data_IF_266141458277
#
_entry.id   IF_266141458277
#
_cell.length_a   1.000
_cell.length_b   1.000
_cell.length_c   1.000
_cell.angle_alpha   90.00
_cell.angle_beta   90.00
_cell.angle_gamma   90.00
#
_symmetry.space_group_name_H-M   'P 1'
#
loop_
_entity.id
_entity.type
_entity.pdbx_description
1 polymer ?
#
# COMPACT_ATOMS: atom_id res chain seq x y z
N UNK A 1 52.32 -40.41 14.28
CA UNK A 1 50.44 -39.75 14.29
C UNK A 1 49.71 -39.23 15.26
N UNK A 2 50.25 -39.16 16.40
CA UNK A 2 49.86 -38.55 17.64
C UNK A 2 49.40 -37.12 17.55
N UNK A 3 50.33 -36.52 16.90
CA UNK A 3 50.12 -34.71 16.70
C UNK A 3 49.06 -34.58 15.33
N UNK A 4 49.33 -35.41 14.90
CA UNK A 4 47.75 -35.18 13.41
C UNK A 4 46.37 -35.45 14.15
N UNK A 5 46.42 -36.28 15.19
CA UNK A 5 44.87 -36.31 15.48
C UNK A 5 44.97 -35.51 16.64
N UNK A 6 45.73 -34.98 17.38
CA UNK A 6 46.05 -33.51 18.09
C UNK A 6 45.29 -32.36 17.56
N UNK A 7 45.91 -32.52 16.29
CA UNK A 7 45.43 -30.45 15.10
C UNK A 7 43.95 -31.35 14.93
N UNK A 8 43.86 -32.64 14.48
CA UNK A 8 42.15 -32.96 13.84
C UNK A 8 41.24 -32.86 15.20
N UNK A 9 41.48 -33.22 16.25
CA UNK A 9 40.39 -33.02 17.56
C UNK A 9 40.71 -31.16 17.82
N UNK A 10 41.25 -30.23 17.66
CA UNK A 10 41.79 -29.43 18.30
C UNK A 10 40.66 -28.42 16.98
N UNK A 11 40.59 -29.00 15.76
CA UNK A 11 40.40 -28.67 14.88
C UNK A 11 38.72 -28.85 14.66
N UNK A 12 38.31 -29.86 14.77
CA UNK A 12 36.91 -30.29 15.21
C UNK A 12 36.58 -29.79 16.40
N UNK A 13 37.08 -29.26 17.20
CA UNK A 13 36.66 -28.99 18.60
C UNK A 13 36.27 -27.58 18.21
N UNK A 14 36.97 -26.83 17.06
CA UNK A 14 36.59 -25.36 17.24
C UNK A 14 35.98 -25.25 15.97
N UNK A 15 35.70 -26.18 15.35
CA UNK A 15 34.57 -26.15 13.99
C UNK A 15 32.89 -26.39 15.08
N UNK A 16 32.78 -27.65 16.17
CA UNK A 16 32.05 -27.29 17.07
C UNK A 16 32.22 -26.12 18.04
N UNK A 17 32.57 -25.33 18.19
CA UNK A 17 32.40 -23.63 18.64
C UNK A 17 32.22 -22.75 17.94
N UNK A 18 32.98 -22.59 16.84
CA UNK A 18 32.43 -22.03 15.60
C UNK A 18 31.08 -21.42 15.26
N UNK A 19 30.41 -23.13 15.21
CA UNK A 19 29.05 -23.46 14.52
C UNK A 19 27.99 -23.24 15.75
N UNK A 20 28.49 -22.94 16.83
CA UNK A 20 27.35 -22.22 18.53
C UNK A 20 27.69 -20.94 18.85
N UNK A 21 27.92 -20.22 18.23
CA UNK A 21 28.72 -18.45 18.35
C UNK A 21 27.81 -17.89 17.32
N UNK A 22 27.10 -17.94 15.95
CA UNK A 22 26.17 -17.79 15.23
C UNK A 22 24.85 -17.82 16.41
N UNK A 23 24.44 -17.06 17.22
CA UNK A 23 23.24 -17.03 17.55
C UNK A 23 21.94 -16.70 16.48
N UNK A 24 21.72 -17.40 15.62
CA UNK A 24 20.74 -17.20 15.09
C UNK A 24 19.76 -16.47 15.14
N UNK A 25 19.76 -15.37 14.83
CA UNK A 25 18.38 -13.79 14.83
C UNK A 25 17.14 -14.72 14.26
N UNK A 26 16.20 -14.78 14.99
CA UNK A 26 14.93 -15.63 14.62
C UNK A 26 14.11 -14.70 14.82
N UNK A 27 12.87 -14.89 13.40
CA UNK A 27 11.90 -13.57 13.67
C UNK A 27 11.10 -14.20 14.35
N UNK A 28 11.06 -15.36 15.12
CA UNK A 28 9.98 -15.95 16.28
C UNK A 28 10.98 -16.35 18.00
N UNK A 29 9.95 -16.04 18.70
CA UNK A 29 10.68 -16.43 20.27
C UNK A 29 9.11 -16.17 21.13
N UNK A 30 9.51 -16.70 22.57
CA UNK A 30 9.30 -16.54 23.33
C UNK A 30 9.75 -15.83 24.46
N UNK A 31 9.04 -15.20 25.09
CA UNK A 31 9.73 -14.97 26.28
C UNK A 31 8.77 -15.29 27.39
N UNK A 32 9.34 -16.28 28.40
CA UNK A 32 8.88 -16.77 29.58
C UNK A 32 9.01 -16.00 30.54
N UNK A 33 8.29 -15.18 31.29
CA UNK A 33 8.13 -14.83 32.93
C UNK A 33 7.55 -15.65 33.80
N UNK A 34 8.55 -16.45 34.78
CA UNK A 34 8.12 -17.25 36.08
C UNK A 34 8.02 -16.47 37.66
N UNK A 35 7.25 -16.54 37.84
CA UNK A 35 7.09 -15.78 39.45
C UNK A 35 6.95 -16.97 40.05
N UNK A 36 7.34 -17.05 41.46
CA UNK A 36 7.56 -18.32 42.38
C UNK A 36 6.75 -17.59 43.22
N UNK A 37 5.44 -18.00 43.81
CA UNK A 37 4.15 -17.49 44.74
C UNK A 37 4.16 -17.87 45.73
N UNK A 38 4.59 -19.29 45.92
CA UNK A 38 4.90 -19.85 47.18
C UNK A 38 5.79 -21.22 47.51
N UNK A 39 5.59 -21.63 48.44
CA UNK A 39 7.06 -22.78 48.59
C UNK A 39 6.41 -23.82 49.64
N UNK A 40 6.54 -25.00 49.19
CA UNK A 40 6.50 -25.84 50.27
C UNK A 40 7.82 -26.76 50.71
N UNK A 41 7.80 -27.81 50.99
CA UNK A 41 9.10 -28.77 51.52
C UNK A 41 10.12 -29.14 49.83
N UNK A 42 9.18 -29.41 49.19
CA UNK A 42 9.84 -29.47 47.44
C UNK A 42 9.09 -29.16 46.66
N UNK A 43 9.28 -27.95 45.78
CA UNK A 43 8.73 -27.88 44.68
C UNK A 43 9.42 -27.48 43.52
N UNK A 44 9.11 -28.35 42.20
CA UNK A 44 9.79 -28.26 41.58
C UNK A 44 8.96 -27.60 40.02
N UNK A 45 9.20 -26.39 38.88
CA UNK A 45 8.55 -25.88 38.25
C UNK A 45 9.01 -25.60 36.72
N UNK A 46 8.93 -26.97 35.99
CA UNK A 46 9.43 -26.98 34.72
C UNK A 46 8.70 -26.63 33.60
N UNK A 47 9.12 -26.16 32.35
CA UNK A 47 8.42 -25.71 31.23
C UNK A 47 9.12 -26.10 29.94
N UNK A 48 8.97 -27.04 28.98
CA UNK A 48 9.35 -27.19 28.15
C UNK A 48 8.91 -27.06 26.86
N UNK A 49 9.55 -26.38 26.27
CA UNK A 49 9.22 -25.86 24.30
C UNK A 49 9.48 -26.36 23.15
N UNK A 50 8.66 -27.28 22.51
CA UNK A 50 9.14 -27.83 21.22
C UNK A 50 8.49 -27.51 20.08
N UNK A 51 9.27 -27.53 18.90
CA UNK A 51 7.98 -27.69 18.03
C UNK A 51 8.38 -28.49 16.96
N UNK A 52 7.85 -28.98 15.42
CA UNK A 52 7.95 -29.76 14.96
C UNK A 52 8.95 -29.98 14.24
N UNK A 53 10.15 -28.47 14.09
CA UNK A 53 10.88 -28.79 13.64
C UNK A 53 12.27 -29.52 15.08
N UNK A 54 12.18 -29.17 16.33
CA UNK A 54 12.52 -29.73 16.87
C UNK A 54 12.44 -29.37 18.57
N UNK A 55 13.51 -29.28 19.33
CA UNK A 55 13.46 -28.74 20.96
C UNK A 55 13.56 -27.24 21.03
N UNK A 56 13.37 -26.30 21.27
CA UNK A 56 13.44 -25.24 21.67
C UNK A 56 14.18 -24.90 22.59
N UNK A 57 13.47 -25.08 23.98
CA UNK A 57 14.31 -24.72 25.09
C UNK A 57 13.37 -25.32 26.27
N UNK A 58 13.55 -25.19 27.52
CA UNK A 58 13.37 -25.35 28.76
C UNK A 58 13.52 -24.62 29.88
N UNK A 59 12.45 -23.85 30.70
CA UNK A 59 12.95 -23.49 32.14
C UNK A 59 12.93 -24.74 33.29
N UNK A 60 13.23 -24.70 34.37
CA UNK A 60 13.27 -25.39 35.52
C UNK A 60 13.39 -24.69 37.11
N UNK A 61 12.49 -24.36 38.00
CA UNK A 61 13.11 -23.59 38.89
C UNK A 61 12.35 -24.32 39.81
N UNK A 62 13.40 -24.22 41.29
CA UNK A 62 13.28 -24.94 42.57
C UNK A 62 12.58 -23.77 43.51
N UNK A 63 10.87 -23.97 43.72
CA UNK A 63 10.82 -22.87 44.88
C UNK A 63 11.04 -22.93 46.68
N UNK A 64 11.72 -22.43 47.40
CA UNK A 64 12.44 -21.97 48.50
C UNK A 64 12.09 -20.72 49.39
N UNK A 65 12.05 -21.09 50.48
CA UNK A 65 11.97 -19.88 51.21
C UNK A 65 12.77 -17.73 50.61
N UNK A 66 13.75 -18.69 50.03
CA UNK A 66 14.71 -17.32 49.39
C UNK A 66 14.37 -17.33 48.10
N UNK A 67 13.60 -18.13 47.17
CA UNK A 67 13.20 -17.60 45.61
C UNK A 67 11.83 -17.60 45.91
N UNK A 68 10.80 -17.33 46.73
CA UNK A 68 9.56 -16.32 46.51
C UNK A 68 9.43 -15.12 46.57
N UNK A 69 8.85 -14.70 45.44
CA UNK A 69 8.56 -13.15 45.22
C UNK A 69 9.63 -13.05 43.95
N UNK A 70 10.34 -13.99 43.53
CA UNK A 70 11.16 -13.87 42.77
C UNK A 70 10.79 -13.98 41.51
N UNK A 71 10.91 -13.18 40.55
CA UNK A 71 10.69 -13.10 38.83
C UNK A 71 11.89 -13.91 37.80
N UNK A 72 11.43 -14.49 37.01
CA UNK A 72 13.04 -15.06 36.30
C UNK A 72 12.14 -14.78 34.80
N UNK A 73 13.17 -14.46 34.34
CA UNK A 73 12.74 -14.40 32.64
C UNK A 73 13.76 -15.43 31.91
N UNK A 74 13.30 -16.17 30.95
CA UNK A 74 13.93 -16.80 29.81
C UNK A 74 13.47 -16.62 28.26
N UNK A 75 14.44 -15.77 27.88
CA UNK A 75 14.20 -15.72 26.40
C UNK A 75 14.37 -17.34 25.22
N UNK A 76 13.63 -17.77 24.77
CA UNK A 76 13.12 -19.25 23.68
C UNK A 76 13.59 -18.89 22.59
N UNK A 77 14.76 -18.29 21.78
CA UNK A 77 14.19 -18.91 20.18
C UNK A 77 13.82 -19.23 19.92
N UNK A 78 13.21 -19.23 18.56
CA UNK A 78 12.46 -20.04 17.81
C UNK A 78 12.79 -20.18 16.09
N UNK A 79 12.90 -21.24 15.41
CA UNK A 79 12.96 -21.14 14.13
C UNK A 79 12.02 -21.21 13.10
N UNK A 80 11.94 -19.75 12.00
CA UNK A 80 11.36 -19.59 11.45
C UNK A 80 10.50 -20.84 10.42
N UNK A 81 11.14 -21.59 10.55
CA UNK A 81 10.69 -23.07 9.98
C UNK A 81 9.33 -23.91 10.23
N UNK A 82 9.17 -23.85 12.07
CA UNK A 82 7.82 -24.19 12.45
C UNK A 82 6.88 -24.01 11.68
N UNK A 83 5.89 -25.21 12.05
CA UNK A 83 4.60 -24.71 11.81
C UNK A 83 3.68 -24.29 12.80
N UNK A 84 4.40 -25.48 14.19
CA UNK A 84 3.60 -25.73 15.17
C UNK A 84 4.53 -25.67 16.52
N UNK A 85 3.87 -24.88 17.83
CA UNK A 85 4.82 -24.75 18.70
C UNK A 85 4.01 -26.18 19.85
N UNK A 86 4.58 -27.23 20.90
CA UNK A 86 3.89 -27.80 21.98
C UNK A 86 4.74 -26.92 23.35
N UNK A 87 3.86 -26.71 24.12
CA UNK A 87 4.29 -25.82 25.09
C UNK A 87 3.99 -26.94 26.31
N UNK A 88 4.67 -27.69 27.23
CA UNK A 88 4.79 -28.59 28.64
C UNK A 88 5.07 -28.09 30.01
N UNK A 89 4.22 -27.97 30.77
CA UNK A 89 4.31 -27.30 31.83
C UNK A 89 3.90 -28.39 32.88
N UNK A 90 5.25 -28.29 34.09
CA UNK A 90 5.13 -29.40 34.99
C UNK A 90 5.28 -28.67 36.34
N UNK A 91 4.37 -28.42 36.73
CA UNK A 91 4.77 -28.34 38.39
C UNK A 91 4.36 -29.06 39.70
N UNK A 92 5.24 -29.40 40.40
CA UNK A 92 4.57 -30.11 41.41
C UNK A 92 5.57 -29.37 42.64
N UNK A 93 4.64 -29.59 43.91
CA UNK A 93 5.27 -29.22 45.18
C UNK A 93 4.49 -30.27 46.17
N UNK A 94 5.40 -30.79 46.97
CA UNK A 94 5.47 -31.98 47.86
C UNK A 94 5.57 -30.85 49.44
N UNK A 95 4.58 -31.61 50.66
CA UNK A 95 4.95 -31.00 51.85
C UNK A 95 5.82 -32.48 52.63
N UNK A 96 6.01 -31.89 53.51
CA UNK A 96 6.84 -33.36 54.85
C UNK A 96 5.68 -33.59 55.46
N UNK A 97 5.60 -35.02 54.62
CA UNK A 97 4.78 -36.08 55.13
C UNK A 97 3.04 -36.81 54.09
N UNK A 98 3.09 -35.75 53.14
CA UNK A 98 2.13 -36.06 51.97
C UNK A 98 2.89 -35.93 50.70
N UNK A 99 2.17 -37.08 50.12
CA UNK A 99 2.80 -37.54 48.67
C UNK A 99 1.74 -36.39 47.57
N UNK A 100 2.86 -35.93 46.33
CA UNK A 100 2.72 -34.79 45.91
C UNK A 100 1.33 -33.82 46.39
N UNK A 101 1.21 -33.16 47.54
CA UNK A 101 0.12 -31.62 47.56
C UNK A 101 -0.25 -31.13 46.66
N UNK A 102 0.21 -30.90 45.53
CA UNK A 102 0.26 -30.41 43.89
C UNK A 102 0.72 -31.21 42.82
N UNK A 103 0.45 -31.48 41.96
CA UNK A 103 0.94 -31.24 40.66
C UNK A 103 -0.48 -30.61 39.88
N UNK A 104 0.61 -29.95 38.85
CA UNK A 104 -0.18 -29.10 38.07
C UNK A 104 0.49 -29.95 36.15
N UNK A 105 -0.09 -29.93 35.30
CA UNK A 105 0.35 -30.53 34.26
C UNK A 105 -0.43 -30.02 33.50
N UNK A 106 0.45 -29.08 32.18
CA UNK A 106 -0.43 -28.65 31.36
C UNK A 106 0.18 -29.01 29.91
N UNK A 107 -0.37 -29.50 28.59
CA UNK A 107 -0.18 -29.18 27.28
C UNK A 107 -0.34 -28.02 26.59
N UNK A 108 0.04 -27.82 25.39
CA UNK A 108 -0.92 -26.46 24.93
C UNK A 108 0.03 -26.89 23.15
N UNK A 109 -0.47 -26.61 22.33
CA UNK A 109 -0.03 -26.38 21.44
C UNK A 109 -0.71 -25.46 20.19
N UNK A 110 0.41 -24.60 20.12
CA UNK A 110 0.20 -23.64 19.15
C UNK A 110 0.34 -23.31 17.60
N UNK A 111 -0.67 -22.77 16.47
CA UNK A 111 -0.05 -22.95 15.54
C UNK A 111 0.97 -21.74 14.98
N UNK A 112 1.65 -21.99 14.23
CA UNK A 112 2.26 -20.50 13.88
C UNK A 112 1.27 -19.26 13.27
N UNK A 113 0.25 -19.38 12.53
CA UNK A 113 -0.81 -18.72 12.06
C UNK A 113 -1.61 -17.85 13.54
N UNK A 114 -1.60 -18.46 14.57
CA UNK A 114 -2.59 -18.13 15.61
C UNK A 114 -0.72 -17.69 16.44
N UNK A 115 0.14 -17.78 16.30
CA UNK A 115 1.53 -17.29 17.01
C UNK A 115 1.39 -16.10 18.12
N UNK A 116 1.04 -15.09 17.36
CA UNK A 116 0.96 -13.91 18.03
C UNK A 116 -0.50 -13.42 18.69
N UNK A 117 -1.48 -15.11 19.06
CA UNK A 117 -3.01 -14.70 19.69
C UNK A 117 -2.87 -14.69 21.10
N UNK A 118 -2.32 -13.38 21.83
CA UNK A 118 -2.38 -13.02 23.23
C UNK A 118 -1.19 -13.57 23.84
N UNK A 119 -1.19 -13.53 25.05
CA UNK A 119 -0.05 -14.17 26.03
C UNK A 119 -0.78 -15.37 27.04
N UNK A 120 0.26 -16.49 26.71
CA UNK A 120 -0.31 -17.39 27.63
C UNK A 120 0.45 -17.54 29.04
N UNK A 121 -0.50 -18.46 29.82
CA UNK A 121 -0.90 -18.16 31.24
C UNK A 121 -1.24 -19.16 31.62
N UNK A 122 -0.19 -19.87 32.60
CA UNK A 122 -0.15 -21.07 33.62
C UNK A 122 0.46 -21.08 34.98
N UNK A 123 -0.80 -21.63 36.07
CA UNK A 123 -0.89 -21.18 36.68
C UNK A 123 -1.10 -22.12 37.98
N UNK A 124 0.26 -22.99 38.92
CA UNK A 124 -0.54 -24.05 39.61
C UNK A 124 0.90 -24.32 40.12
N UNK A 125 0.43 -25.10 41.53
CA UNK A 125 1.30 -25.11 42.78
C UNK A 125 1.78 -23.74 43.02
N UNK A 126 3.37 -23.96 42.85
CA UNK A 126 4.27 -22.83 43.64
C UNK A 126 4.45 -21.92 42.69
N UNK A 127 4.04 -22.03 41.55
CA UNK A 127 4.51 -21.29 39.98
C UNK A 127 3.37 -20.67 39.50
N UNK A 128 3.55 -19.25 38.83
CA UNK A 128 3.23 -18.43 37.53
C UNK A 128 4.01 -18.16 36.97
N UNK A 129 3.25 -18.76 35.49
CA UNK A 129 4.40 -18.57 34.04
C UNK A 129 3.50 -18.18 33.40
N UNK A 130 4.15 -16.21 32.93
CA UNK A 130 3.15 -16.01 31.76
C UNK A 130 4.47 -16.27 30.52
N UNK A 131 4.10 -16.74 29.33
CA UNK A 131 4.73 -16.37 27.94
C UNK A 131 4.25 -15.67 27.02
N UNK A 132 4.98 -14.77 26.32
CA UNK A 132 4.82 -13.29 26.27
C UNK A 132 5.57 -14.12 24.71
N UNK A 133 4.39 -14.34 23.22
CA UNK A 133 5.00 -14.35 21.78
C UNK A 133 5.52 -13.38 21.27
N UNK A 134 7.10 -13.02 21.25
CA UNK A 134 7.83 -12.26 20.45
C UNK A 134 7.93 -12.68 18.64
N UNK A 135 7.01 -11.73 17.97
CA UNK A 135 7.19 -11.85 16.51
C UNK A 135 6.50 -10.50 16.42
N UNK A 136 6.67 -9.62 14.98
CA UNK A 136 6.65 -8.22 15.10
C UNK A 136 5.70 -8.39 14.01
N UNK A 137 4.64 -7.85 14.61
CA UNK A 137 3.21 -7.92 13.39
C UNK A 137 3.34 -6.52 13.33
N UNK A 138 3.11 -5.69 11.76
CA UNK A 138 2.21 -4.47 11.67
C UNK A 138 1.29 -4.56 10.35
N UNK A 139 0.41 -3.57 10.96
CA UNK A 139 -0.79 -3.71 10.05
C UNK A 139 -0.78 -3.12 8.66
N UNK A 140 0.89 -3.01 7.76
CA UNK A 140 0.54 -2.39 6.56
C UNK A 140 1.05 -3.80 5.83
N UNK A 141 0.34 -4.35 5.61
CA UNK A 141 0.25 -5.65 4.92
C UNK A 141 -0.08 -5.60 3.62
N UNK A 142 0.41 -4.15 2.86
CA UNK A 142 0.65 -4.61 1.46
C UNK A 142 1.75 -4.25 0.88
N UNK A 143 2.72 -4.67 0.61
CA UNK A 143 3.87 -4.09 -0.01
C UNK A 143 4.84 -2.84 0.26
N UNK A 144 6.40 -3.11 0.03
CA UNK A 144 7.43 -2.45 -0.01
C UNK A 144 8.14 -1.85 1.70
N UNK A 145 7.50 -2.09 2.88
CA UNK A 145 7.81 -1.68 4.09
C UNK A 145 8.49 -0.16 3.76
N UNK A 146 8.16 0.50 3.30
CA UNK A 146 8.31 2.01 2.47
C UNK A 146 7.30 2.58 4.09
N UNK A 147 7.65 3.55 4.63
CA UNK A 147 7.01 4.63 5.35
C UNK A 147 7.11 5.82 5.29
N UNK A 148 6.49 7.13 5.83
CA UNK A 148 6.73 8.49 5.28
C UNK A 148 7.05 8.75 7.22
N UNK A 149 7.56 10.26 7.23
CA UNK A 149 7.71 10.50 8.83
C UNK A 149 6.55 11.04 8.75
N UNK A 150 5.29 10.87 8.64
CA UNK A 150 3.62 11.22 9.01
C UNK A 150 2.47 9.65 9.50
N UNK A 151 3.69 8.78 9.10
CA UNK A 151 3.08 7.16 9.38
C UNK A 151 3.09 7.16 10.99
N UNK A 152 2.04 6.34 12.03
CA UNK A 152 1.93 5.89 12.56
C UNK A 152 1.96 4.77 12.48
N UNK A 153 3.08 4.05 13.24
CA UNK A 153 3.34 2.23 12.87
C UNK A 153 2.50 1.80 14.38
N UNK A 154 1.11 0.73 13.82
CA UNK A 154 0.84 0.06 14.95
C UNK A 154 1.42 -1.30 14.78
N UNK A 155 2.39 -1.61 16.03
CA UNK A 155 2.92 -2.78 16.22
C UNK A 155 2.48 -3.67 17.89
N UNK A 156 2.71 -5.23 17.09
CA UNK A 156 2.16 -6.05 18.09
C UNK A 156 3.27 -7.25 18.02
N UNK A 157 2.92 -7.70 19.60
CA UNK A 157 3.52 -8.91 19.35
C UNK A 157 4.94 -8.64 20.01
N UNK A 158 5.45 -7.65 21.01
CA UNK A 158 6.16 -8.02 21.80
C UNK A 158 6.82 -7.64 23.08
N UNK A 159 7.69 -7.10 23.93
CA UNK A 159 7.66 -6.74 25.22
C UNK A 159 8.66 -5.52 25.36
N UNK A 160 10.19 -5.79 25.41
CA UNK A 160 10.68 -4.56 25.52
C UNK A 160 11.16 -3.98 23.57
N UNK A 161 10.74 -2.87 23.47
CA UNK A 161 11.00 -2.37 22.30
C UNK A 161 12.24 -1.38 21.87
N UNK A 162 12.99 -1.75 21.07
CA UNK A 162 13.93 -0.82 20.64
C UNK A 162 13.77 -0.06 19.11
N UNK A 163 14.39 0.63 19.11
CA UNK A 163 14.43 1.08 17.45
C UNK A 163 15.85 1.95 17.09
N UNK A 164 16.37 1.85 15.81
CA UNK A 164 17.48 2.28 16.02
C UNK A 164 17.88 2.92 14.18
N UNK A 165 17.67 4.35 13.64
CA UNK A 165 18.01 5.23 12.60
C UNK A 165 19.35 4.59 12.16
N UNK A 166 20.19 4.64 10.82
CA UNK A 166 20.82 4.04 9.61
C UNK A 166 20.90 3.17 9.26
N UNK A 167 22.37 3.03 8.63
CA UNK A 167 22.61 2.20 7.52
C UNK A 167 22.92 0.64 7.84
N UNK A 168 23.42 0.64 8.90
CA UNK A 168 24.40 -0.75 9.73
C UNK A 168 23.18 -1.98 9.24
N UNK A 169 23.04 -2.91 9.07
CA UNK A 169 22.81 -4.05 8.45
C UNK A 169 22.56 -4.77 9.70
N UNK A 170 23.82 -4.75 10.86
CA UNK A 170 23.38 -5.93 11.62
C UNK A 170 23.56 -4.08 12.84
N UNK A 171 23.31 -3.54 13.40
CA UNK A 171 23.93 -2.37 14.46
C UNK A 171 23.80 -3.39 15.63
N UNK A 172 25.19 -3.36 16.44
CA UNK A 172 25.51 -3.72 17.59
C UNK A 172 24.79 -3.26 18.47
N UNK A 173 24.67 -4.09 19.70
CA UNK A 173 23.37 -3.66 20.91
C UNK A 173 23.33 -1.88 21.57
N UNK A 174 24.83 -1.41 21.91
CA UNK A 174 25.08 -0.09 21.86
C UNK A 174 24.21 0.89 20.98
N UNK A 175 23.80 0.39 19.69
CA UNK A 175 23.59 1.00 18.59
C UNK A 175 22.09 1.45 19.09
N UNK A 176 21.45 0.62 19.29
CA UNK A 176 19.94 0.83 19.73
C UNK A 176 19.26 1.20 20.90
N UNK A 177 18.21 1.96 20.83
CA UNK A 177 17.39 3.17 21.85
C UNK A 177 16.38 2.04 22.38
N UNK A 178 15.83 2.54 23.67
CA UNK A 178 14.87 1.66 23.91
C UNK A 178 13.95 3.19 23.41
N UNK A 179 12.48 2.44 23.25
CA UNK A 179 11.44 3.04 23.25
C UNK A 179 10.31 2.93 24.11
N UNK A 180 9.97 1.44 24.04
CA UNK A 180 8.95 1.17 25.00
C UNK A 180 9.72 -0.14 26.17
N UNK A 181 9.27 -0.66 27.12
CA UNK A 181 9.23 -1.98 27.89
C UNK A 181 8.53 -2.41 28.63
N UNK A 182 8.20 -3.45 28.69
CA UNK A 182 7.01 -4.24 29.29
C UNK A 182 5.72 -3.87 28.85
N UNK A 183 5.80 -3.88 27.31
CA UNK A 183 4.27 -3.61 26.35
C UNK A 183 4.17 -4.65 25.72
N UNK A 184 3.22 -5.30 25.12
CA UNK A 184 2.94 -6.01 24.16
C UNK A 184 2.59 -5.20 22.67
N UNK A 185 2.14 -4.12 22.71
CA UNK A 185 2.03 -3.44 21.86
C UNK A 185 2.51 -2.07 22.12
N UNK A 186 2.67 -1.36 20.94
CA UNK A 186 3.19 -0.16 20.56
C UNK A 186 2.77 0.80 19.47
N UNK A 187 2.89 1.84 19.48
CA UNK A 187 2.06 3.06 18.05
C UNK A 187 3.52 3.82 18.06
N UNK A 188 4.14 3.61 17.26
CA UNK A 188 4.56 4.18 16.79
C UNK A 188 4.65 5.73 15.45
N UNK A 189 4.69 6.86 16.42
CA UNK A 189 5.31 8.15 15.12
C UNK A 189 6.39 8.27 14.94
N UNK A 190 6.63 7.93 13.42
CA UNK A 190 8.00 7.76 12.38
C UNK A 190 8.29 9.34 12.37
N UNK A 191 7.59 10.04 12.34
CA UNK A 191 8.34 11.72 12.16
C UNK A 191 8.30 11.99 14.00
N UNK A 192 8.19 11.41 15.11
CA UNK A 192 8.19 12.04 16.37
C UNK A 192 9.94 11.23 16.73
N UNK A 193 9.77 10.07 16.13
CA UNK A 193 11.22 9.09 16.78
C UNK A 193 12.73 9.97 15.61
N UNK A 194 12.19 10.71 14.25
CA UNK A 194 13.58 11.17 13.82
C UNK A 194 13.46 13.02 14.02
N UNK A 195 12.77 13.32 14.85
CA UNK A 195 12.56 14.32 15.98
C UNK A 195 13.64 14.47 16.86
N UNK A 196 13.26 13.92 17.19
CA UNK A 196 14.03 13.04 18.98
C UNK A 196 15.66 13.17 18.75
N UNK A 197 15.40 12.39 17.38
CA UNK A 197 17.00 12.36 16.74
C UNK A 197 17.57 13.71 16.34
N UNK A 198 16.72 14.67 16.42
CA UNK A 198 17.31 15.84 15.62
C UNK A 198 17.75 16.04 14.01
N UNK A 199 17.38 14.59 13.68
CA UNK A 199 17.27 14.20 12.30
C UNK A 199 15.89 15.09 11.34
N UNK A 200 16.22 15.88 10.25
CA UNK A 200 14.93 16.39 9.57
C UNK A 200 14.61 14.95 8.23
N UNK A 201 14.18 14.28 8.29
CA UNK A 201 13.42 13.80 6.83
C UNK A 201 14.18 14.11 5.67
N UNK A 202 13.38 15.30 5.70
CA UNK A 202 13.48 16.15 4.36
C UNK A 202 14.74 16.77 3.62
N UNK A 203 15.61 17.08 4.84
CA UNK A 203 16.72 17.45 4.80
C UNK A 203 18.07 16.14 4.30
N UNK A 204 17.53 15.04 4.42
CA UNK A 204 18.06 13.88 4.16
C UNK A 204 18.11 13.53 2.39
N UNK A 205 19.05 13.23 1.72
CA UNK A 205 19.09 12.43 0.12
C UNK A 205 18.62 11.35 0.49
N UNK A 206 17.91 11.20 -0.90
CA UNK A 206 16.74 9.81 -0.51
C UNK A 206 17.55 8.58 -0.68
N UNK A 207 18.69 8.97 -0.65
CA UNK A 207 19.92 7.67 -0.44
C UNK A 207 20.43 7.19 0.90
N UNK A 208 20.25 8.56 1.89
CA UNK A 208 21.03 8.80 2.63
C UNK A 208 20.35 7.19 3.83
N UNK A 209 21.33 6.72 4.68
CA UNK A 209 21.88 5.88 5.48
C UNK A 209 20.42 6.24 6.83
N UNK A 210 20.38 7.23 6.91
CA UNK A 210 19.25 7.85 8.23
C UNK A 210 18.00 7.63 7.40
N UNK A 211 17.64 7.19 6.04
CA UNK A 211 16.27 6.89 5.88
C UNK A 211 15.73 5.53 6.22
N UNK A 212 16.74 4.56 6.77
CA UNK A 212 16.89 3.29 7.42
C UNK A 212 15.85 3.47 8.63
N UNK A 213 15.05 2.98 8.75
CA UNK A 213 13.59 3.12 10.76
C UNK A 213 14.23 1.15 10.95
N UNK A 214 14.91 0.93 11.84
CA UNK A 214 14.47 -0.57 12.38
C UNK A 214 14.18 -0.63 13.91
N UNK A 215 13.15 -1.45 13.59
CA UNK A 215 12.72 -1.84 15.17
C UNK A 215 12.75 -2.54 15.85
N UNK A 216 12.84 -3.55 16.79
CA UNK A 216 13.24 -4.85 17.34
C UNK A 216 12.12 -5.02 18.52
N UNK A 217 11.97 -6.27 19.21
CA UNK A 217 11.45 -6.68 20.42
C UNK A 217 12.30 -7.62 21.07
N UNK A 218 12.14 -7.91 22.27
CA UNK A 218 12.96 -8.68 22.90
C UNK A 218 12.87 -8.74 24.52
N UNK A 219 13.78 -8.73 25.49
CA UNK A 219 14.12 -8.79 26.62
C UNK A 219 15.17 -7.81 27.00
N UNK A 220 15.38 -7.09 27.38
CA UNK A 220 16.23 -5.91 27.31
C UNK A 220 17.33 -6.27 28.27
N UNK A 221 17.19 -7.06 29.82
CA UNK A 221 17.93 -7.15 30.63
C UNK A 221 18.69 -8.64 30.65
N UNK A 222 18.05 -9.10 29.47
CA UNK A 222 19.08 -10.74 29.19
C UNK A 222 19.91 -10.50 27.79
N UNK A 223 19.92 -9.18 26.95
CA UNK A 223 20.19 -8.45 25.88
C UNK A 223 19.71 -9.58 24.92
N UNK A 224 18.94 -9.80 24.71
CA UNK A 224 18.31 -11.31 23.78
C UNK A 224 16.80 -10.72 22.92
N UNK A 225 16.97 -10.43 21.54
CA UNK A 225 15.77 -9.54 20.95
C UNK A 225 15.64 -10.76 19.72
N UNK A 226 14.25 -10.77 19.15
CA UNK A 226 14.02 -11.33 17.49
C UNK A 226 14.69 -10.78 16.78
N UNK A 227 14.50 -11.02 15.07
CA UNK A 227 15.08 -9.85 14.02
C UNK A 227 14.11 -8.82 14.49
N UNK A 228 15.11 -7.90 13.75
CA UNK A 228 14.64 -6.43 13.50
C UNK A 228 13.31 -6.21 12.15
N UNK A 229 12.64 -5.51 12.41
CA UNK A 229 11.92 -4.73 10.88
C UNK A 229 12.07 -3.92 10.60
N UNK A 230 12.72 -3.89 9.20
CA UNK A 230 13.41 -2.53 9.07
C UNK A 230 12.57 -1.83 7.81
N UNK A 231 12.24 -0.82 8.31
CA UNK A 231 11.24 0.12 7.66
C UNK A 231 11.92 1.33 6.42
N UNK A 232 11.71 1.29 4.87
CA UNK A 232 12.33 2.78 4.25
C UNK A 232 11.68 3.88 4.57
N UNK A 233 12.61 5.08 5.16
CA UNK A 233 11.51 6.26 5.13
C UNK A 233 11.59 7.14 3.85
N UNK A 234 10.49 7.60 3.64
CA UNK A 234 10.39 8.45 2.32
C UNK A 234 9.95 9.67 2.97
N UNK A 235 9.74 10.37 1.83
CA UNK A 235 9.26 11.85 2.15
C UNK A 235 7.69 11.63 2.05
N UNK A 236 6.86 12.26 2.62
CA UNK A 236 5.21 12.23 3.11
C UNK A 236 4.88 12.91 1.69
N UNK A 237 4.02 12.13 0.83
CA UNK A 237 2.77 13.02 -0.12
C UNK A 237 1.93 13.46 0.83
N UNK A 238 1.36 15.05 0.13
CA UNK A 238 0.11 15.27 0.30
C UNK A 238 -1.03 14.13 0.56
N UNK A 239 -1.63 14.59 1.13
CA UNK A 239 -2.79 13.46 1.13
C UNK A 239 -4.03 13.96 0.17
N UNK A 240 -5.23 12.73 -0.62
CA UNK A 240 -5.30 13.18 -1.34
C UNK A 240 -7.11 13.30 -0.79
N UNK A 241 -7.48 14.70 -1.26
CA UNK A 241 -8.87 14.95 -0.76
C UNK A 241 -9.86 14.25 -1.95
N UNK A 242 -9.89 14.99 -3.20
CA UNK A 242 -10.54 14.69 -3.86
C UNK A 242 -10.58 15.10 -5.48
N UNK A 243 -11.31 14.74 -6.53
CA UNK A 243 -11.04 14.91 -7.56
C UNK A 243 -11.83 16.78 -8.23
N UNK A 244 -11.35 17.21 -8.97
CA UNK A 244 -12.24 18.47 -9.30
C UNK A 244 -12.02 18.78 -11.14
N UNK A 245 -12.60 19.60 -11.19
CA UNK A 245 -12.50 20.07 -12.68
C UNK A 245 -12.82 18.63 -13.89
N UNK A 246 -13.85 18.25 -13.14
CA UNK A 246 -13.84 16.76 -13.74
C UNK A 246 -14.97 17.38 -15.56
N UNK A 247 -14.13 17.08 -16.76
CA UNK A 247 -14.58 17.28 -17.64
C UNK A 247 -14.92 15.45 -18.65
N UNK A 248 -15.96 15.68 -18.90
CA UNK A 248 -16.24 14.70 -20.05
C UNK A 248 -15.90 15.06 -21.10
N UNK A 249 -15.53 14.06 -22.35
CA UNK A 249 -14.98 14.29 -23.86
C UNK A 249 -16.09 15.06 -24.65
N UNK A 250 -15.57 16.26 -25.21
CA UNK A 250 -16.66 16.88 -26.25
C UNK A 250 -17.43 16.45 -27.44
N UNK A 251 -17.06 14.83 -27.99
CA UNK A 251 -17.18 14.14 -28.52
C UNK A 251 -17.25 13.14 -27.72
N UNK A 252 -18.25 11.88 -28.53
CA UNK A 252 -17.93 9.91 -28.58
C UNK A 252 -16.75 9.76 -28.66
N UNK A 253 -15.81 10.33 -29.74
CA UNK A 253 -14.71 9.70 -30.69
C UNK A 253 -13.49 10.99 -30.31
N UNK A 254 -14.04 11.57 -29.14
CA UNK A 254 -12.41 12.77 -29.13
C UNK A 254 -11.90 12.21 -27.65
N UNK A 255 -10.36 12.36 -27.61
CA UNK A 255 -9.99 11.87 -26.59
C UNK A 255 -9.33 13.16 -25.40
N UNK A 256 -10.56 14.21 -25.20
CA UNK A 256 -10.39 15.83 -24.74
C UNK A 256 -10.90 15.65 -23.25
N UNK A 257 -11.16 14.99 -22.76
CA UNK A 257 -11.65 14.82 -21.29
C UNK A 257 -10.30 15.62 -20.43
N UNK A 258 -10.49 15.66 -19.20
CA UNK A 258 -9.81 16.35 -18.32
C UNK A 258 -10.52 16.10 -16.92
N UNK A 259 -9.16 16.30 -16.35
CA UNK A 259 -9.67 15.76 -14.33
C UNK A 259 -8.51 16.82 -13.85
N UNK A 260 -8.69 17.29 -12.24
CA UNK A 260 -7.43 17.79 -11.73
C UNK A 260 -7.73 16.70 -10.28
N UNK A 261 -6.57 17.00 -9.09
CA UNK A 261 -6.44 16.43 -7.83
C UNK A 261 -6.56 17.68 -7.47
N UNK A 262 -7.34 17.52 -5.79
CA UNK A 262 -7.29 18.22 -4.55
C UNK A 262 -6.28 17.41 -3.51
N UNK A 263 -5.49 17.97 -3.20
CA UNK A 263 -4.50 17.77 -1.77
C UNK A 263 -4.91 18.39 -1.34
N UNK A 264 -4.17 17.39 0.06
CA UNK A 264 -4.72 18.07 1.96
C UNK A 264 -3.71 19.67 1.86
N UNK A 265 -2.37 19.65 1.46
CA UNK A 265 -1.46 20.58 1.70
C UNK A 265 -0.76 20.90 0.46
N UNK A 266 -0.22 22.29 0.37
CA UNK A 266 1.01 22.66 -0.89
C UNK A 266 2.01 21.55 -0.86
N UNK A 267 2.80 22.00 -1.89
CA UNK A 267 4.42 21.76 -2.02
C UNK A 267 5.16 22.68 -1.21
N UNK A 268 5.76 21.49 -0.09
CA UNK A 268 6.84 22.59 0.84
C UNK A 268 8.04 22.88 0.28
N UNK A 269 7.71 24.10 0.12
CA UNK A 269 8.68 24.86 -0.62
C UNK A 269 10.27 25.23 0.04
N UNK A 270 9.92 25.49 0.97
CA UNK A 270 10.94 25.45 2.39
C UNK A 270 11.72 24.16 2.69
N UNK A 271 11.94 22.89 1.91
CA UNK A 271 11.86 21.88 1.65
C UNK A 271 12.53 21.34 0.05
N UNK A 272 12.52 22.35 -0.67
CA UNK A 272 12.42 22.11 -2.20
C UNK A 272 11.65 20.71 -2.63
N UNK A 273 10.63 20.72 -2.28
CA UNK A 273 9.27 19.47 -2.64
C UNK A 273 9.30 19.69 -4.04
N UNK A 274 8.92 18.55 -4.77
CA UNK A 274 8.23 18.55 -6.31
C UNK A 274 7.55 17.28 -5.94
N UNK A 275 5.74 17.23 -6.71
CA UNK A 275 4.92 16.65 -7.25
C UNK A 275 5.37 15.59 -8.14
N UNK A 276 5.01 14.51 -8.29
CA UNK A 276 5.56 13.96 -9.40
C UNK A 276 4.07 12.94 -9.50
N UNK A 277 3.75 13.17 -10.72
CA UNK A 277 2.13 12.10 -10.63
C UNK A 277 1.94 11.42 -12.34
N UNK A 278 1.53 10.42 -12.10
CA UNK A 278 1.10 9.66 -12.86
C UNK A 278 -0.17 8.73 -13.63
N UNK A 279 -1.14 8.26 -14.70
CA UNK A 279 -2.32 8.04 -14.63
C UNK A 279 -2.31 6.59 -15.24
N UNK A 280 -3.30 5.69 -14.46
CA UNK A 280 -3.32 4.55 -15.00
C UNK A 280 -4.66 4.83 -15.55
N UNK A 281 -5.04 3.46 -16.48
CA UNK A 281 -6.36 3.25 -16.74
C UNK A 281 -6.42 1.60 -15.95
N UNK A 282 -7.94 1.65 -15.65
CA UNK A 282 -8.45 0.49 -15.21
C UNK A 282 -8.55 -0.38 -15.98
N UNK A 283 -8.19 -1.35 -16.34
CA UNK A 283 -8.34 -2.98 -17.17
C UNK A 283 -8.55 -3.87 -16.01
N UNK A 284 -9.49 -4.25 -15.95
CA UNK A 284 -10.00 -5.40 -15.46
C UNK A 284 -9.62 -6.63 -15.57
N UNK A 285 -9.37 -6.87 -16.84
CA UNK A 285 -8.83 -7.90 -17.58
C UNK A 285 -7.45 -8.69 -17.78
N UNK A 286 -6.08 -7.95 -18.29
CA UNK A 286 -5.28 -7.61 -19.04
C UNK A 286 -4.42 -6.79 -17.61
N UNK A 287 -4.75 -6.67 -15.98
CA UNK A 287 -4.14 -5.86 -14.95
C UNK A 287 -3.70 -3.96 -15.42
N UNK A 288 -4.18 -3.25 -14.55
CA UNK A 288 -4.17 -1.59 -15.01
C UNK A 288 -2.99 -1.05 -16.01
N UNK A 289 -3.65 -0.31 -17.16
CA UNK A 289 -2.77 -0.14 -17.81
C UNK A 289 -2.25 1.23 -17.17
N UNK A 290 -0.82 1.16 -17.53
CA UNK A 290 -0.02 2.62 -17.07
C UNK A 290 0.07 3.68 -18.90
N UNK A 291 -0.72 4.97 -18.83
CA UNK A 291 -0.73 5.59 -19.81
C UNK A 291 0.44 6.36 -20.45
N UNK A 292 1.74 5.50 -19.87
CA UNK A 292 3.02 6.26 -20.50
C UNK A 292 3.09 7.89 -20.11
N UNK A 293 2.24 8.86 -19.24
CA UNK A 293 2.40 9.72 -19.28
C UNK A 293 2.37 10.48 -17.43
N UNK A 294 3.50 11.28 -17.70
CA UNK A 294 3.85 12.12 -16.22
C UNK A 294 3.72 13.10 -16.30
N UNK A 295 3.82 13.94 -15.32
CA UNK A 295 4.15 15.41 -14.75
C UNK A 295 4.48 15.32 -13.56
N UNK A 296 4.98 16.30 -13.73
CA UNK A 296 5.87 17.00 -12.75
C UNK A 296 5.68 18.18 -12.00
N UNK A 297 5.20 18.28 -10.91
CA UNK A 297 4.72 20.38 -10.46
C UNK A 297 5.87 20.53 -9.64
N UNK A 298 6.20 21.85 -9.38
CA UNK A 298 6.93 22.51 -7.60
C UNK A 298 5.81 23.19 -7.47
N UNK A 299 4.91 23.45 -7.93
CA UNK A 299 3.31 24.25 -7.17
C UNK A 299 2.03 24.04 -7.51
N UNK A 300 1.52 24.00 -6.45
CA UNK A 300 -0.20 23.93 -6.38
C UNK A 300 -0.92 24.88 -6.05
N UNK A 301 -2.36 24.88 -7.25
CA UNK A 301 -3.00 26.20 -6.90
C UNK A 301 -3.96 26.08 -6.06
N UNK A 302 -3.77 26.86 -5.15
CA UNK A 302 -4.65 27.08 -3.96
C UNK A 302 -5.65 27.39 -4.10
N UNK A 303 -7.14 26.20 -3.77
CA UNK A 303 -8.51 26.00 -3.94
C UNK A 303 -8.88 26.55 -3.12
N UNK A 304 -8.40 26.96 -1.05
CA UNK A 304 -8.75 26.91 -0.39
C UNK A 304 -9.68 25.65 0.72
N UNK A 305 -10.11 25.86 1.92
CA UNK A 305 -10.28 25.37 2.59
C UNK A 305 -9.02 23.76 2.76
N UNK A 306 -7.50 24.35 3.00
CA UNK A 306 -6.86 23.05 3.58
C UNK A 306 -7.22 22.16 1.41
N UNK A 307 -7.15 22.58 0.34
CA UNK A 307 -7.64 22.33 -0.90
C UNK A 307 -6.49 22.31 -1.73
N UNK A 308 -5.51 22.17 -2.27
CA UNK A 308 -4.19 22.87 -3.18
C UNK A 308 -4.72 21.71 -4.76
N UNK A 309 -4.69 22.34 -5.38
CA UNK A 309 -4.77 22.11 -6.79
C UNK A 309 -3.80 21.22 -7.92
N UNK A 310 -3.41 20.27 -8.34
CA UNK A 310 -2.97 20.22 -9.41
C UNK A 310 -3.81 20.19 -10.56
N UNK A 311 -3.14 20.37 -11.32
CA UNK A 311 -4.23 20.52 -12.98
C UNK A 311 -3.52 19.14 -14.14
N UNK A 312 -3.80 18.12 -14.03
CA UNK A 312 -3.73 17.05 -15.17
C UNK A 312 -2.93 17.62 -16.70
N UNK A 313 -2.06 17.78 -17.11
CA UNK A 313 -1.63 18.82 -18.33
C UNK A 313 -2.38 17.89 -19.67
N UNK A 314 -2.73 16.46 -19.24
CA UNK A 314 -2.48 15.81 -20.72
C UNK A 314 -4.22 15.59 -20.94
N UNK A 315 -4.68 14.96 -22.20
CA UNK A 315 -5.95 14.79 -22.84
C UNK A 315 -6.16 13.68 -22.64
N UNK A 316 -7.57 13.56 -21.69
CA UNK A 316 -7.97 11.77 -21.17
C UNK A 316 -8.67 11.47 -22.12
N UNK A 317 -8.98 9.92 -22.87
CA UNK A 317 -9.99 9.29 -23.24
C UNK A 317 -11.11 8.64 -22.37
N UNK A 318 -12.74 8.39 -22.90
CA UNK A 318 -13.39 7.77 -22.31
C UNK A 318 -12.65 6.39 -21.77
N UNK A 319 -13.25 6.81 -20.59
CA UNK A 319 -12.93 5.24 -19.51
C UNK A 319 -12.87 5.43 -18.14
N UNK A 320 -12.47 4.54 -17.23
CA UNK A 320 -12.08 4.31 -15.93
C UNK A 320 -10.57 3.85 -15.71
N UNK A 321 -10.27 5.51 -14.67
CA UNK A 321 -8.70 5.85 -14.23
C UNK A 321 -8.63 5.86 -12.91
N UNK A 322 -7.13 5.84 -12.27
CA UNK A 322 -6.99 6.42 -11.20
C UNK A 322 -5.31 7.34 -11.75
N UNK A 323 -4.94 7.78 -10.52
CA UNK A 323 -3.65 8.53 -10.32
C UNK A 323 -2.81 8.00 -9.66
N UNK A 324 -1.30 7.71 -10.13
CA UNK A 324 -0.49 7.90 -8.86
C UNK A 324 0.77 8.46 -8.47
N UNK A 325 0.92 9.36 -7.45
CA UNK A 325 1.54 10.24 -7.36
C UNK A 325 2.56 9.89 -5.76
N UNK A 326 3.35 10.98 -6.39
CA UNK A 326 4.23 11.06 -4.82
C UNK A 326 5.09 12.33 -4.81
N UNK A 327 5.29 12.95 -3.31
CA UNK A 327 5.92 13.86 -3.47
C UNK A 327 7.32 13.49 -3.53
N UNK A 328 8.43 14.24 -3.96
CA UNK A 328 9.95 13.81 -4.13
C UNK A 328 10.32 15.40 -3.54
N UNK A 329 11.77 15.30 -3.13
CA UNK A 329 12.80 16.33 -3.36
C UNK A 329 13.05 16.62 -4.58
N UNK A 330 13.18 17.98 -5.11
CA UNK A 330 13.07 18.71 -5.85
C UNK A 330 14.77 18.30 -7.17
N UNK A 331 15.75 18.03 -6.41
CA UNK A 331 16.81 17.59 -6.92
C UNK A 331 16.90 15.94 -7.36
N UNK A 332 16.07 15.34 -7.08
CA UNK A 332 15.45 13.79 -7.36
C UNK A 332 14.77 13.73 -8.60
N UNK A 333 16.13 12.97 -9.32
CA UNK A 333 14.86 12.81 -11.11
C UNK A 333 14.33 11.12 -10.58
N UNK A 334 12.81 11.66 -11.61
CA UNK A 334 12.43 10.29 -11.43
C UNK A 334 13.00 9.72 -12.54
N UNK A 335 12.56 8.42 -12.71
CA UNK A 335 13.23 6.94 -13.34
C UNK A 335 13.12 7.79 -15.59
N UNK A 336 13.95 7.93 -15.92
CA UNK A 336 14.35 8.28 -17.03
C UNK A 336 14.60 7.10 -18.06
N UNK A 337 13.72 6.20 -19.18
CA UNK A 337 12.39 7.21 -19.76
C UNK A 337 11.36 7.24 -19.05
N UNK A 338 10.53 8.16 -19.63
CA UNK A 338 8.96 7.84 -18.89
C UNK A 338 8.15 6.79 -18.59
N UNK A 339 7.48 6.73 -18.11
CA UNK A 339 6.86 5.67 -17.58
C UNK A 339 6.66 3.86 -17.84
N UNK A 340 7.30 3.06 -17.93
CA UNK A 340 6.93 1.68 -18.48
C UNK A 340 6.07 1.10 -17.63
N UNK A 341 5.49 0.25 -18.04
CA UNK A 341 4.45 -0.39 -17.33
C UNK A 341 5.19 -1.94 -16.62
N UNK A 342 6.28 -2.42 -16.99
CA UNK A 342 7.61 -2.70 -15.87
C UNK A 342 7.80 -2.33 -14.87
N UNK A 343 8.00 -1.35 -14.86
CA UNK A 343 8.52 -0.64 -13.61
C UNK A 343 8.06 -0.32 -12.64
N UNK A 344 8.97 -0.47 -11.64
CA UNK A 344 8.30 -0.82 -10.36
C UNK A 344 8.39 0.93 -9.21
N UNK A 345 9.17 1.61 -9.93
CA UNK A 345 8.94 2.93 -9.13
C UNK A 345 6.98 3.42 -9.16
N UNK A 346 6.89 3.72 -10.77
CA UNK A 346 5.36 3.99 -10.72
C UNK A 346 4.78 3.21 -10.28
N UNK A 347 4.42 2.21 -9.53
CA UNK A 347 3.82 1.27 -8.94
C UNK A 347 3.72 1.41 -7.90
N UNK A 348 4.60 1.99 -6.94
CA UNK A 348 5.06 2.07 -5.58
C UNK A 348 4.50 3.33 -5.45
N UNK A 349 3.89 4.42 -6.18
CA UNK A 349 3.62 5.58 -5.58
C UNK A 349 1.99 5.75 -5.39
N UNK A 350 1.74 6.31 -4.18
CA UNK A 350 0.38 6.50 -3.79
C UNK A 350 -0.99 6.81 -4.78
N UNK A 351 -1.65 5.62 -4.46
CA UNK A 351 -2.71 5.72 -5.79
C UNK A 351 -4.27 6.42 -4.96
N UNK A 352 -4.65 7.05 -5.88
CA UNK A 352 -6.53 7.81 -5.70
C UNK A 352 -7.49 6.40 -6.18
N UNK A 353 -8.30 6.72 -5.54
CA UNK A 353 -9.88 6.09 -5.87
C UNK A 353 -9.70 6.38 -7.66
N UNK A 354 -10.30 5.63 -7.76
CA UNK A 354 -11.27 5.13 -9.25
C UNK A 354 -11.77 6.46 -9.83
N UNK A 355 -11.87 7.26 -10.75
CA UNK A 355 -12.87 7.90 -11.53
C UNK A 355 -13.27 7.59 -12.95
N UNK A 356 -14.27 8.21 -13.81
CA UNK A 356 -14.38 7.74 -14.58
C UNK A 356 -14.55 9.25 -15.36
N UNK A 357 -13.78 9.24 -16.79
CA UNK A 357 -14.62 10.48 -18.07
C UNK A 357 -15.22 9.79 -18.67
N UNK A 358 -16.38 10.54 -18.76
CA UNK A 358 -17.76 10.01 -19.68
C UNK A 358 -17.57 10.08 -21.15
N UNK A 359 -18.36 9.31 -21.72
CA UNK A 359 -18.04 10.11 -23.17
C UNK A 359 -19.03 10.88 -23.19
N UNK A 360 -19.33 12.13 -24.34
CA UNK A 360 -20.70 12.74 -24.98
C UNK A 360 -21.34 12.04 -25.53
N UNK A 361 -22.65 12.36 -25.38
CA UNK A 361 -23.72 12.20 -26.01
C UNK A 361 -23.71 11.84 -27.84
N UNK A 362 -23.57 11.06 -28.18
CA UNK A 362 -23.89 11.01 -29.98
C UNK A 362 -24.47 11.66 -30.29
N UNK A 363 -24.11 12.96 -31.67
CA UNK A 363 -25.14 12.82 -32.22
C UNK A 363 -26.05 12.11 -33.21
N UNK A 364 -27.38 11.64 -33.21
CA UNK A 364 -28.03 11.08 -34.13
C UNK A 364 -29.13 11.65 -34.66
N UNK A 365 -29.36 11.65 -36.10
CA UNK A 365 -30.18 11.85 -36.32
C UNK A 365 -31.77 11.31 -37.32
N UNK A 366 -32.47 11.46 -37.91
CA UNK A 366 -33.19 11.03 -38.75
C UNK A 366 -33.45 12.04 -40.09
N UNK A 367 -33.10 11.34 -41.21
CA UNK A 367 -33.91 12.16 -42.18
C UNK A 367 -34.62 11.59 -42.92
N UNK A 368 -36.22 12.30 -43.03
CA UNK A 368 -37.45 11.55 -43.92
C UNK A 368 -37.66 12.90 -45.10
N UNK A 369 -38.13 12.22 -45.97
CA UNK A 369 -38.95 13.24 -47.36
C UNK A 369 -39.84 13.33 -46.69
N UNK A 370 -40.34 14.83 -46.50
CA UNK A 370 -41.09 15.53 -46.49
C UNK A 370 -42.23 15.88 -47.63
N UNK A 371 -41.68 16.17 -48.39
CA UNK A 371 -42.64 16.80 -49.87
C UNK A 371 -41.55 16.82 -51.06
N UNK A 372 -42.30 15.91 -52.00
CA UNK A 372 -41.38 15.61 -53.49
C UNK A 372 -41.71 16.96 -54.32
N UNK A 373 -40.81 16.96 -55.29
CA UNK A 373 -40.75 18.22 -56.36
C UNK A 373 -42.04 18.31 -57.33
N UNK A 374 -42.94 19.00 -57.11
CA UNK A 374 -44.02 19.22 -57.65
C UNK A 374 -43.86 19.37 -59.45
N UNK A 375 -42.87 19.66 -60.23
CA UNK A 375 -42.56 19.56 -61.78
C UNK A 375 -41.09 19.21 -61.56
N UNK A 376 -41.13 18.68 -62.89
CA UNK A 376 -39.36 18.60 -63.04
C UNK A 376 -38.84 19.88 -62.96
N UNK A 377 -37.74 20.29 -62.60
CA UNK A 377 -37.04 21.11 -62.32
C UNK A 377 -37.77 22.10 -61.69
N UNK A 378 -38.84 21.85 -60.63
CA UNK A 378 -39.28 22.61 -59.98
C UNK A 378 -38.09 23.00 -58.11
N UNK A 379 -38.29 23.75 -57.59
CA UNK A 379 -37.04 23.50 -56.37
C UNK A 379 -37.84 23.85 -55.38
N UNK A 380 -38.89 22.67 -55.05
CA UNK A 380 -39.94 22.53 -53.91
C UNK A 380 -39.60 21.16 -53.53
N UNK A 381 -38.68 20.53 -53.58
CA UNK A 381 -38.71 19.55 -52.77
C UNK A 381 -38.66 19.86 -51.29
N UNK A 382 -38.58 19.09 -50.09
CA UNK A 382 -38.46 19.21 -48.83
C UNK A 382 -38.13 18.00 -48.07
N UNK A 383 -37.09 18.17 -47.05
CA UNK A 383 -36.63 16.70 -46.27
C UNK A 383 -36.92 17.45 -44.86
N UNK A 384 -37.58 16.83 -43.83
CA UNK A 384 -37.70 16.94 -42.69
C UNK A 384 -36.79 16.25 -41.98
N UNK A 385 -35.40 16.82 -41.15
CA UNK A 385 -34.65 16.57 -40.29
C UNK A 385 -34.86 16.42 -38.77
N UNK A 386 -34.82 15.62 -38.32
CA UNK A 386 -35.42 15.08 -36.58
C UNK A 386 -33.83 14.73 -35.70
N UNK A 387 -33.62 15.62 -35.12
CA UNK A 387 -32.52 15.58 -34.28
C UNK A 387 -32.94 14.14 -32.82
N UNK A 388 -32.60 12.78 -32.85
CA UNK A 388 -32.87 12.13 -32.14
C UNK A 388 -31.52 11.87 -30.87
N UNK A 389 -30.80 12.47 -30.53
CA UNK A 389 -29.73 12.51 -29.84
C UNK A 389 -28.32 13.58 -30.02
N UNK A 390 -28.11 14.06 -28.95
CA UNK A 390 -27.12 15.01 -28.78
C UNK A 390 -26.92 15.72 -27.75
N UNK A 391 -26.11 17.16 -27.09
CA UNK A 391 -26.09 17.27 -25.76
C UNK A 391 -26.26 19.13 -26.11
N UNK A 392 -26.60 19.69 -27.82
CA UNK A 392 -26.99 21.14 -27.60
C UNK A 392 -28.29 21.16 -27.83
N UNK A 393 -28.63 22.14 -28.30
CA UNK A 393 -29.85 22.61 -29.10
C UNK A 393 -29.63 23.69 -30.10
N UNK A 394 -28.13 23.62 -30.81
CA UNK A 394 -27.96 23.66 -31.74
C UNK A 394 -27.44 23.46 -32.95
N UNK A 395 -27.44 22.93 -34.06
CA UNK A 395 -27.30 22.15 -35.21
C UNK A 395 -26.66 22.93 -36.27
N UNK A 396 -25.54 21.79 -36.96
CA UNK A 396 -25.49 22.64 -38.62
C UNK A 396 -25.74 21.40 -39.61
N UNK A 397 -26.51 21.35 -40.43
CA UNK A 397 -26.34 20.63 -41.76
C UNK A 397 -25.48 21.23 -42.89
N UNK A 398 -25.23 19.70 -43.69
CA UNK A 398 -24.65 20.27 -45.17
C UNK A 398 -24.88 19.08 -46.02
N UNK A 399 -25.22 19.71 -46.98
CA UNK A 399 -25.95 18.62 -48.09
C UNK A 399 -25.26 18.56 -49.48
N UNK A 400 -24.84 17.19 -49.26
CA UNK A 400 -24.45 16.72 -51.12
C UNK A 400 -24.94 15.84 -51.88
N UNK A 401 -24.40 16.46 -53.05
CA UNK A 401 -25.48 15.25 -54.33
C UNK A 401 -24.25 14.39 -54.53
N UNK A 402 -24.87 13.53 -54.33
CA UNK A 402 -24.39 12.33 -55.45
C UNK A 402 -24.84 11.70 -56.57
N UNK A 403 -23.94 11.69 -57.61
CA UNK A 403 -24.20 11.36 -59.16
C UNK A 403 -23.27 10.19 -59.34
N UNK A 404 -23.76 8.84 -59.30
CA UNK A 404 -22.86 7.53 -59.58
C UNK A 404 -21.37 7.88 -58.26
N UNK A 405 -20.67 8.06 -58.58
CA UNK A 405 -19.50 7.55 -57.66
C UNK A 405 -18.73 9.33 -57.76
N UNK A 406 -19.30 10.25 -57.90
CA UNK A 406 -19.32 11.82 -57.74
C UNK A 406 -20.03 12.26 -56.60
N UNK A 407 -19.49 13.27 -55.83
CA UNK A 407 -19.92 13.72 -54.32
C UNK A 407 -19.99 15.29 -54.56
N UNK A 408 -20.80 15.87 -54.73
CA UNK A 408 -20.37 17.71 -54.93
C UNK A 408 -21.55 18.22 -53.88
N UNK A 409 -20.83 19.27 -53.20
CA UNK A 409 -21.38 20.28 -52.23
C UNK A 409 -22.82 20.75 -53.16
N UNK A 410 -23.66 20.59 -52.59
CA UNK A 410 -25.19 20.85 -53.07
C UNK A 410 -25.65 22.21 -52.09
N UNK A 411 -25.36 22.08 -50.80
CA UNK A 411 -25.62 23.61 -49.93
C UNK A 411 -24.26 23.26 -48.55
N UNK A 412 -24.21 24.65 -48.47
CA UNK A 412 -22.61 24.71 -47.75
C UNK A 412 -23.76 24.63 -45.73
N UNK A 413 -22.66 24.78 -45.02
CA UNK A 413 -22.84 24.69 -43.59
C UNK A 413 -24.46 25.72 -43.15
N UNK A 414 -25.27 24.74 -42.90
CA UNK A 414 -27.08 25.71 -42.74
C UNK A 414 -27.14 25.64 -40.75
N UNK A 415 -27.34 26.61 -39.97
CA UNK A 415 -26.93 25.99 -38.71
C UNK A 415 -29.00 26.26 -38.84
N UNK A 416 -29.38 25.46 -37.33
CA UNK A 416 -30.83 25.53 -37.63
C UNK A 416 -30.83 25.31 -35.54
N UNK A 417 -31.77 25.58 -35.31
CA UNK A 417 -32.10 25.19 -33.34
C UNK A 417 -33.38 24.84 -33.02
N UNK A 418 -32.85 24.00 -32.01
CA UNK A 418 -34.32 23.15 -31.87
C UNK A 418 -33.76 21.60 -32.56
N UNK A 419 -34.97 20.54 -32.20
CA UNK A 419 -34.83 19.15 -32.69
C UNK A 419 -35.10 18.55 -34.13
N UNK A 420 -35.53 19.75 -34.00
CA UNK A 420 -36.38 19.60 -35.72
C UNK A 420 -36.05 20.75 -37.12
N UNK A 421 -35.63 20.61 -38.14
CA UNK A 421 -35.73 21.50 -39.37
C UNK A 421 -36.32 20.70 -40.47
N UNK A 422 -37.06 21.91 -41.60
CA UNK A 422 -36.97 21.56 -42.73
C UNK A 422 -36.23 22.15 -43.73
N UNK A 423 -35.68 21.34 -44.11
CA UNK A 423 -34.49 21.31 -45.61
C UNK A 423 -35.40 21.83 -46.82
N UNK A 424 -35.67 23.14 -47.09
CA UNK A 424 -36.68 23.32 -48.10
C UNK A 424 -35.62 23.46 -49.56
N UNK A 425 -36.38 24.06 -50.18
CA UNK A 425 -35.67 24.23 -52.28
C UNK A 425 -34.79 23.53 -52.40
N UNK A 426 -35.24 22.10 -52.38
CA UNK A 426 -34.58 21.05 -52.75
C UNK A 426 -34.94 20.83 -54.24
N UNK A 427 -34.24 20.89 -55.48
CA UNK A 427 -34.36 19.91 -56.58
C UNK A 427 -34.52 18.56 -56.50
N UNK A 428 -34.98 17.79 -57.22
CA UNK A 428 -35.07 16.75 -57.78
C UNK A 428 -33.15 15.73 -58.02
N UNK A 429 -32.59 15.14 -57.02
CA UNK A 429 -31.40 14.74 -57.42
C UNK A 429 -31.39 13.16 -57.35
N UNK A 430 -30.89 12.34 -57.75
CA UNK A 430 -30.65 10.75 -57.65
C UNK A 430 -30.50 10.42 -55.99
N UNK A 431 -29.60 11.26 -55.59
CA UNK A 431 -29.13 10.76 -54.05
C UNK A 431 -29.00 11.90 -53.11
N UNK A 432 -29.38 12.41 -52.28
CA UNK A 432 -29.15 13.57 -51.67
C UNK A 432 -27.96 13.02 -49.92
N UNK A 433 -26.63 13.55 -49.67
CA UNK A 433 -25.95 12.39 -48.24
C UNK A 433 -25.78 14.09 -47.79
N UNK A 434 -26.83 13.81 -46.57
CA UNK A 434 -26.71 15.08 -45.25
C UNK A 434 -25.81 14.56 -44.10
N UNK A 435 -25.18 15.79 -43.90
CA UNK A 435 -23.53 15.50 -42.31
C UNK A 435 -24.66 16.04 -41.68
N UNK A 436 -24.88 16.04 -40.17
CA UNK A 436 -25.44 16.55 -39.20
C UNK A 436 -23.98 17.10 -38.36
N UNK A 437 -23.91 17.82 -37.99
CA UNK A 437 -22.75 18.20 -36.28
C UNK A 437 -23.59 19.06 -35.52
N UNK A 438 -23.36 18.95 -34.24
CA UNK A 438 -23.80 19.69 -33.16
C UNK A 438 -22.59 21.49 -33.46
N UNK A 439 -22.37 22.41 -32.93
CA UNK A 439 -22.17 23.49 -32.87
C UNK A 439 -20.79 23.47 -32.15
N UNK A 440 -20.25 22.31 -31.39
CA UNK A 440 -19.26 21.65 -30.84
C UNK A 440 -17.80 20.88 -32.02
N UNK A 441 -18.57 20.86 -33.16
CA UNK A 441 -17.73 19.62 -34.10
C UNK A 441 -17.86 18.26 -34.10
N UNK A 442 -19.26 18.32 -33.15
CA UNK A 442 -19.56 16.73 -32.92
C UNK A 442 -20.40 16.18 -33.88
N UNK A 443 -19.81 15.42 -34.98
CA UNK A 443 -20.47 14.90 -36.10
C UNK A 443 -21.45 14.04 -35.90
N UNK A 444 -22.53 13.58 -36.31
CA UNK A 444 -23.69 12.42 -36.30
C UNK A 444 -22.54 11.61 -36.83
N UNK A 445 -22.23 10.55 -36.14
CA UNK A 445 -21.56 9.31 -37.23
C UNK A 445 -22.36 8.11 -36.75
N UNK A 446 -22.78 7.62 -37.59
CA UNK A 446 -23.06 5.96 -37.47
C UNK A 446 -22.35 4.85 -37.06
N UNK A 447 -23.04 4.71 -35.64
CA UNK A 447 -22.24 3.39 -34.83
C UNK A 447 -22.31 2.15 -36.05
#
# INVERSE_FOLDING_TARGET
MTKKIILFLCMLFVLMFITRIQAQVTDYGYLIETNVTGYLHANNGEMYVSSNVGFIGSTSFFASSSTVGNVYFNFMPIQDSFTDVTIKVNNTAIRINNFPDCTYEREQEVLKANFNNGILYFSGCSFYQKMYPLHIIDELAIGDNTVCARNTLELSGGYDWQYYIGSKTSPSDGDWKEYASAVTNISVNVGDLYATEGISIIDLAPAAPQRSLKIRTGHKASDKFVSAKTYQVSDCSPEFKEYYNKIKTSCVYNTDGRISLNLGRDIDIATDEKLVVTLFKEDLVNGNLLMGQSSIETNLVNNGGSKYGFVWPFDIDTGKYFFKYQSINKNTQPPDPLPDANDNYWKSLVETPVFEIFSAKNVNFTATKFSDETCVGAKNGEIKLDITSGETSKYKYIIYEVNGTSVTLYRNWTIFTGPTTIIENLEKKTEYRIKIQDTKGCFARKN
#
